data_IF_738758540273
#
_entry.id   IF_738758540273
#
_cell.length_a   1.000
_cell.length_b   1.000
_cell.length_c   1.000
_cell.angle_alpha   90.00
_cell.angle_beta   90.00
_cell.angle_gamma   90.00
#
_symmetry.space_group_name_H-M   'P 1'
#
loop_
_entity.id
_entity.type
_entity.pdbx_description
1 polymer ?
#
# COMPACT_ATOMS: atom_id res chain seq x y z
N UNK A 1 28.18 -64.80 -60.97
CA UNK A 1 27.12 -65.89 -59.61
C UNK A 1 27.87 -66.03 -58.64
N UNK A 2 27.72 -65.71 -57.74
CA UNK A 2 26.71 -65.03 -57.16
C UNK A 2 26.65 -64.94 -55.41
N UNK A 3 26.54 -63.64 -54.87
CA UNK A 3 25.30 -63.23 -54.14
C UNK A 3 25.29 -63.23 -52.59
N UNK A 4 26.06 -62.80 -51.25
CA UNK A 4 25.85 -62.76 -50.29
C UNK A 4 26.33 -61.66 -49.51
N UNK A 5 26.53 -60.42 -49.22
CA UNK A 5 26.10 -60.19 -47.50
C UNK A 5 25.99 -58.42 -47.90
N UNK A 6 24.85 -58.00 -47.99
CA UNK A 6 24.64 -56.82 -47.70
C UNK A 6 23.07 -56.30 -47.02
N UNK A 7 22.88 -56.91 -46.06
CA UNK A 7 21.65 -57.03 -45.04
C UNK A 7 22.02 -56.14 -43.79
N UNK A 8 23.26 -56.64 -43.11
CA UNK A 8 23.69 -55.67 -41.64
C UNK A 8 23.95 -54.28 -41.48
N UNK A 9 24.21 -53.42 -42.10
CA UNK A 9 25.08 -52.03 -42.22
C UNK A 9 24.16 -51.24 -41.96
N UNK A 10 22.47 -51.16 -42.94
CA UNK A 10 21.59 -50.37 -43.09
C UNK A 10 20.87 -50.10 -41.91
N UNK A 11 20.50 -50.68 -40.39
CA UNK A 11 19.64 -50.64 -39.07
C UNK A 11 20.46 -50.11 -38.01
N UNK A 12 21.26 -49.73 -38.37
CA UNK A 12 22.38 -49.24 -36.72
C UNK A 12 22.57 -47.66 -37.00
N UNK A 13 22.07 -46.94 -38.08
CA UNK A 13 22.94 -45.77 -38.54
C UNK A 13 21.18 -44.84 -38.45
N UNK A 14 20.27 -45.51 -38.61
CA UNK A 14 19.10 -44.93 -38.91
C UNK A 14 18.28 -45.00 -37.41
N UNK A 15 18.25 -45.90 -36.45
CA UNK A 15 18.54 -45.89 -34.83
C UNK A 15 18.80 -45.00 -34.04
N UNK A 16 20.20 -44.36 -34.44
CA UNK A 16 20.95 -43.43 -33.79
C UNK A 16 20.57 -41.93 -34.38
N UNK A 17 20.45 -41.93 -35.63
CA UNK A 17 19.75 -40.32 -35.76
C UNK A 17 18.49 -40.21 -35.87
N UNK A 18 17.06 -41.16 -35.29
CA UNK A 18 16.05 -41.40 -34.94
C UNK A 18 15.70 -40.69 -33.32
N UNK A 19 16.75 -41.07 -32.38
CA UNK A 19 17.09 -40.62 -31.70
C UNK A 19 17.62 -40.11 -30.84
N UNK A 20 18.42 -39.16 -31.73
CA UNK A 20 19.04 -37.75 -32.03
C UNK A 20 18.39 -37.06 -32.44
N UNK A 21 17.44 -36.84 -33.18
CA UNK A 21 16.19 -36.13 -33.80
C UNK A 21 15.05 -36.06 -32.68
N UNK A 22 14.90 -37.37 -32.02
CA UNK A 22 13.81 -37.46 -30.54
C UNK A 22 14.11 -36.77 -29.67
N UNK A 23 15.86 -36.73 -29.48
CA UNK A 23 16.04 -36.00 -28.20
C UNK A 23 16.57 -34.25 -28.30
N UNK A 24 16.33 -34.05 -29.69
CA UNK A 24 16.81 -32.77 -29.87
C UNK A 24 15.08 -32.12 -30.26
N UNK A 25 13.78 -32.57 -30.76
CA UNK A 25 12.55 -32.48 -30.75
C UNK A 25 12.08 -32.71 -29.28
N UNK A 26 12.60 -33.13 -28.24
CA UNK A 26 12.49 -33.48 -26.61
C UNK A 26 12.60 -31.89 -26.15
N UNK A 27 14.12 -31.59 -26.30
CA UNK A 27 14.33 -30.80 -25.98
C UNK A 27 14.22 -29.47 -26.38
N UNK A 28 13.73 -29.21 -27.92
CA UNK A 28 12.88 -28.10 -28.37
C UNK A 28 11.71 -28.21 -27.75
N UNK A 29 10.91 -28.85 -27.53
CA UNK A 29 9.39 -29.28 -26.49
C UNK A 29 9.78 -28.86 -25.07
N UNK A 30 11.12 -28.94 -24.80
CA UNK A 30 10.97 -28.81 -22.82
C UNK A 30 11.08 -26.88 -23.15
N UNK A 31 11.24 -25.96 -23.84
CA UNK A 31 11.61 -24.63 -24.02
C UNK A 31 9.98 -24.16 -23.70
N UNK A 32 9.20 -24.84 -23.77
CA UNK A 32 7.85 -24.27 -22.99
C UNK A 32 7.41 -24.59 -21.65
N UNK A 33 7.25 -23.50 -20.72
CA UNK A 33 6.92 -23.27 -19.67
C UNK A 33 7.81 -23.26 -18.22
N UNK A 34 9.13 -22.79 -18.84
CA UNK A 34 9.72 -21.72 -17.85
C UNK A 34 8.94 -20.51 -18.08
N UNK A 35 8.11 -20.04 -16.92
CA UNK A 35 7.41 -19.05 -17.06
C UNK A 35 8.79 -17.96 -16.01
N UNK A 36 9.74 -17.21 -17.00
CA UNK A 36 10.83 -16.32 -16.20
C UNK A 36 10.01 -15.79 -14.94
N UNK A 37 10.77 -15.43 -13.87
CA UNK A 37 9.86 -14.39 -13.39
C UNK A 37 9.71 -12.67 -13.95
N UNK A 38 7.90 -12.31 -14.20
CA UNK A 38 7.89 -11.72 -15.02
C UNK A 38 8.03 -10.29 -13.89
N UNK A 39 9.36 -9.39 -13.85
CA UNK A 39 9.66 -8.36 -13.00
C UNK A 39 8.83 -7.13 -13.73
N UNK A 40 7.80 -7.42 -13.68
CA UNK A 40 6.63 -5.89 -13.99
C UNK A 40 7.07 -5.25 -13.01
N UNK A 41 7.82 -4.30 -13.16
CA UNK A 41 7.69 -3.06 -12.43
C UNK A 41 6.52 -2.36 -12.69
N UNK A 42 5.65 -2.42 -11.77
CA UNK A 42 4.32 -2.04 -11.30
C UNK A 42 3.99 -0.32 -10.89
N UNK A 43 2.93 0.50 -11.97
CA UNK A 43 2.84 1.36 -11.24
C UNK A 43 2.46 1.64 -9.96
N UNK A 44 2.93 2.41 -9.03
CA UNK A 44 2.38 2.39 -7.48
C UNK A 44 1.79 3.78 -6.97
N UNK A 45 0.24 4.48 -6.72
CA UNK A 45 -0.13 5.59 -6.72
C UNK A 45 -0.58 5.94 -5.18
N UNK A 46 0.01 6.49 -4.46
CA UNK A 46 0.02 6.76 -2.93
C UNK A 46 -0.53 8.24 -3.09
N UNK A 47 -2.12 8.65 -2.84
CA UNK A 47 -1.99 9.56 -2.66
C UNK A 47 -4.02 9.54 -1.54
N UNK A 48 -4.23 10.82 -0.99
CA UNK A 48 -5.31 10.83 0.10
C UNK A 48 -5.96 12.16 -0.19
N UNK A 49 -7.33 12.06 -0.75
CA UNK A 49 -8.35 12.93 -1.04
C UNK A 49 -8.47 13.27 0.66
N UNK A 50 -8.83 14.85 0.82
CA UNK A 50 -9.75 15.03 2.15
C UNK A 50 -10.16 15.76 1.86
N UNK A 51 -11.80 15.89 2.11
CA UNK A 51 -12.84 17.01 1.93
C UNK A 51 -12.35 17.92 3.20
N UNK A 52 -12.35 19.41 2.94
CA UNK A 52 -12.43 20.79 3.02
C UNK A 52 -10.74 20.98 4.00
N UNK A 53 -10.00 20.24 2.95
CA UNK A 53 -8.77 20.47 2.65
C UNK A 53 -8.07 21.03 1.31
N UNK A 54 -6.72 21.49 1.02
CA UNK A 54 -6.26 21.76 -0.16
C UNK A 54 -6.25 20.15 -1.24
N UNK A 55 -6.04 20.47 -2.45
CA UNK A 55 -5.87 19.40 -3.24
C UNK A 55 -4.45 18.02 -2.71
N UNK A 56 -4.28 17.47 -2.43
CA UNK A 56 -2.53 16.75 -2.02
C UNK A 56 -1.94 16.36 -3.32
N UNK A 57 -0.67 16.13 -2.60
CA UNK A 57 0.31 16.18 -3.41
C UNK A 57 0.31 14.43 -3.83
N UNK A 58 0.81 13.91 -4.84
CA UNK A 58 0.13 12.45 -5.28
C UNK A 58 1.90 12.40 -5.78
N UNK A 59 2.31 10.92 -4.88
CA UNK A 59 3.75 10.18 -4.80
C UNK A 59 3.31 9.19 -6.05
N UNK A 60 4.06 8.88 -7.11
CA UNK A 60 4.19 8.01 -8.22
C UNK A 60 5.72 7.15 -7.93
N UNK A 61 5.51 6.11 -7.65
CA UNK A 61 6.72 4.73 -7.71
C UNK A 61 6.74 3.60 -8.65
N UNK A 62 7.37 3.28 -8.87
CA UNK A 62 7.48 1.64 -9.68
C UNK A 62 8.16 0.66 -8.42
N UNK A 63 7.14 -0.57 -8.53
CA UNK A 63 8.09 -1.59 -7.68
C UNK A 63 8.90 -2.06 -8.41
N UNK A 64 9.73 -2.89 -7.92
CA UNK A 64 11.26 -3.27 -7.68
C UNK A 64 11.22 -5.00 -7.30
N UNK A 65 12.01 -5.80 -7.87
CA UNK A 65 12.77 -6.66 -6.72
C UNK A 65 13.12 -6.62 -5.73
N UNK A 66 12.69 -7.77 -5.14
CA UNK A 66 13.52 -7.60 -3.69
C UNK A 66 14.36 -8.17 -3.82
N UNK A 67 15.28 -8.41 -4.49
CA UNK A 67 16.49 -8.72 -4.31
C UNK A 67 17.41 -7.74 -5.41
N UNK A 68 16.92 -6.83 -5.70
CA UNK A 68 17.14 -4.84 -6.30
C UNK A 68 17.20 -4.15 -5.71
N UNK A 69 16.66 -3.52 -3.92
CA UNK A 69 15.85 -2.55 -3.43
C UNK A 69 16.36 -1.62 -3.99
N UNK A 70 15.98 -0.71 -4.86
CA UNK A 70 16.72 0.56 -5.06
C UNK A 70 16.14 1.93 -3.78
N UNK A 71 16.52 2.82 -4.19
CA UNK A 71 16.88 3.75 -2.89
C UNK A 71 14.79 4.64 -3.51
N UNK A 72 14.45 5.83 -2.51
CA UNK A 72 13.59 6.62 -2.88
C UNK A 72 13.46 7.06 -4.18
N UNK A 73 14.76 7.89 -4.63
CA UNK A 73 14.65 8.36 -6.28
C UNK A 73 14.93 6.98 -7.32
N UNK A 74 15.42 5.93 -7.41
CA UNK A 74 15.50 5.01 -7.90
C UNK A 74 13.84 4.33 -8.15
N UNK A 75 13.05 4.49 -7.62
CA UNK A 75 12.09 3.84 -7.06
C UNK A 75 10.80 5.20 -7.44
N UNK A 76 10.81 6.24 -8.03
CA UNK A 76 10.39 7.45 -8.68
C UNK A 76 9.90 7.15 -10.00
N UNK A 77 8.53 6.92 -10.17
CA UNK A 77 8.18 7.36 -11.27
C UNK A 77 8.04 8.38 -12.16
N UNK A 78 8.90 8.75 -12.16
CA UNK A 78 9.79 10.40 -12.84
C UNK A 78 8.93 10.79 -14.42
N UNK A 79 8.56 11.74 -14.68
CA UNK A 79 7.82 12.25 -16.28
C UNK A 79 6.70 11.40 -16.75
N UNK A 80 5.80 11.02 -15.46
CA UNK A 80 4.12 10.41 -15.66
C UNK A 80 3.58 11.41 -15.91
N UNK A 81 2.07 11.02 -16.30
CA UNK A 81 1.11 12.37 -16.22
C UNK A 81 0.40 11.61 -15.24
N UNK A 82 -0.19 12.72 -14.15
CA UNK A 82 -1.72 12.43 -13.81
C UNK A 82 -2.35 13.61 -13.82
N UNK A 83 -3.72 13.38 -14.15
CA UNK A 83 -5.25 13.98 -14.10
C UNK A 83 -5.81 13.69 -12.89
N UNK A 84 -6.51 14.88 -12.23
CA UNK A 84 -7.71 14.39 -11.77
C UNK A 84 -9.33 14.99 -11.86
N UNK A 85 -9.99 14.54 -12.58
CA UNK A 85 -11.34 15.43 -12.68
C UNK A 85 -11.86 15.29 -11.11
N UNK A 86 -12.37 16.06 -10.57
CA UNK A 86 -12.82 16.46 -9.52
C UNK A 86 -14.59 17.22 -9.57
N UNK A 87 -15.69 16.79 -9.56
CA UNK A 87 -16.59 17.79 -9.82
C UNK A 87 -16.81 18.32 -11.17
N UNK A 88 -16.04 17.22 -12.21
CA UNK A 88 -16.23 17.45 -13.41
C UNK A 88 -14.80 18.06 -13.82
N UNK A 89 -14.39 18.79 -13.14
CA UNK A 89 -13.22 19.93 -12.96
C UNK A 89 -12.13 18.85 -13.45
N UNK A 90 -11.15 19.41 -14.79
CA UNK A 90 -9.94 18.66 -14.80
C UNK A 90 -8.72 19.39 -14.22
N UNK A 91 -7.92 18.24 -13.33
CA UNK A 91 -7.02 19.25 -12.70
C UNK A 91 -5.90 18.43 -12.89
N UNK A 92 -4.94 18.93 -13.48
CA UNK A 92 -3.48 18.71 -14.33
C UNK A 92 -2.31 18.83 -12.70
N UNK A 93 -1.61 17.68 -12.77
CA UNK A 93 -0.42 17.64 -11.73
C UNK A 93 0.61 18.02 -12.48
N UNK A 94 1.71 18.85 -11.99
CA UNK A 94 3.02 18.57 -12.66
C UNK A 94 4.29 17.92 -11.67
N UNK A 95 5.51 17.14 -12.08
CA UNK A 95 6.51 16.22 -11.28
C UNK A 95 7.11 17.97 -10.25
N UNK A 96 7.59 17.23 -9.17
CA UNK A 96 7.65 18.97 -8.21
C UNK A 96 9.71 18.78 -8.57
N UNK A 97 10.02 19.56 -9.04
CA UNK A 97 11.57 19.90 -9.30
C UNK A 97 12.55 19.02 -7.77
N UNK A 98 11.38 19.76 -6.47
CA UNK A 98 12.12 19.17 -5.02
C UNK A 98 12.16 17.79 -4.75
N UNK A 99 11.40 17.02 -5.47
CA UNK A 99 11.49 15.61 -5.13
C UNK A 99 11.06 14.86 -6.08
N UNK A 100 11.26 13.81 -7.00
CA UNK A 100 11.57 12.77 -7.96
C UNK A 100 10.19 11.90 -7.84
N UNK A 101 9.41 11.56 -8.71
CA UNK A 101 8.08 10.99 -8.53
C UNK A 101 6.96 11.24 -7.77
N UNK A 102 6.86 13.09 -6.67
CA UNK A 102 6.28 13.67 -6.19
C UNK A 102 5.13 14.41 -7.42
N UNK A 103 4.00 14.89 -7.23
CA UNK A 103 3.38 15.45 -8.06
C UNK A 103 2.45 16.25 -7.53
N UNK A 104 2.53 17.66 -8.32
CA UNK A 104 1.78 18.50 -7.19
C UNK A 104 0.47 19.38 -8.57
N UNK A 105 -0.58 20.13 -8.01
CA UNK A 105 -1.79 20.35 -8.48
C UNK A 105 -1.06 22.02 -9.30
N UNK A 106 -1.35 21.81 -10.54
CA UNK A 106 -0.98 22.64 -11.30
C UNK A 106 -2.03 24.37 -11.20
N UNK A 107 -3.19 24.20 -11.11
CA UNK A 107 -4.07 25.18 -10.90
C UNK A 107 -4.42 24.72 -9.09
N UNK A 108 -4.39 26.25 -8.25
CA UNK A 108 -4.77 26.42 -7.06
C UNK A 108 -6.25 26.10 -7.21
N UNK A 109 -6.72 24.94 -7.47
CA UNK A 109 -8.58 24.42 -7.21
C UNK A 109 -8.51 24.46 -5.55
N UNK A 110 -9.29 25.30 -5.04
CA UNK A 110 -10.07 25.61 -3.72
C UNK A 110 -9.94 24.51 -3.00
N UNK A 111 -10.50 23.95 -1.93
CA UNK A 111 -10.57 23.03 -0.65
C UNK A 111 -11.06 21.93 -1.85
N UNK A 112 -11.04 20.37 -1.51
CA UNK A 112 -12.36 19.37 -1.93
C UNK A 112 -13.18 19.73 -1.34
N UNK A 113 -14.15 19.95 -2.43
CA UNK A 113 -15.93 19.20 -2.25
C UNK A 113 -16.08 18.42 -1.40
N UNK A 114 -17.47 18.28 -0.53
CA UNK A 114 -17.99 17.00 0.08
C UNK A 114 -19.06 16.48 -0.93
N UNK A 115 -19.06 15.40 -0.67
CA UNK A 115 -19.85 14.52 -1.93
C UNK A 115 -20.23 14.87 -3.22
N UNK A 116 -18.67 14.85 -4.04
CA UNK A 116 -18.41 15.59 -5.07
C UNK A 116 -17.97 13.81 -5.91
N UNK A 117 -18.14 13.49 -7.05
CA UNK A 117 -17.47 12.26 -7.75
C UNK A 117 -16.10 13.17 -8.29
N UNK A 118 -14.74 11.68 -8.26
CA UNK A 118 -13.99 12.04 -8.40
C UNK A 118 -13.20 10.87 -9.40
N UNK A 119 -12.83 11.30 -10.25
CA UNK A 119 -11.36 9.93 -11.03
C UNK A 119 -9.97 10.70 -11.37
N UNK A 120 -9.18 9.78 -11.11
CA UNK A 120 -7.32 9.67 -10.89
C UNK A 120 -7.34 8.41 -12.02
N UNK A 121 -6.39 9.63 -12.92
CA UNK A 121 -5.12 8.81 -14.27
C UNK A 121 -4.37 9.16 -13.91
N UNK A 122 -3.32 7.89 -13.55
CA UNK A 122 -1.97 7.87 -13.20
C UNK A 122 -1.57 7.04 -14.78
N UNK A 123 -0.65 7.83 -15.36
CA UNK A 123 0.38 7.41 -16.47
C UNK A 123 1.83 7.55 -16.60
N UNK A 124 2.73 6.48 -16.77
CA UNK A 124 4.08 6.43 -17.11
C UNK A 124 4.61 5.11 -17.40
N UNK A 125 4.90 5.46 -18.67
CA UNK A 125 5.90 4.37 -19.57
C UNK A 125 5.17 3.49 -19.88
N UNK A 126 3.96 3.32 -20.18
CA UNK A 126 2.91 2.41 -21.05
C UNK A 126 2.10 1.81 -20.07
N UNK A 127 2.58 2.01 -18.67
CA UNK A 127 1.34 1.48 -17.52
C UNK A 127 0.46 2.88 -17.03
N UNK A 128 -0.47 2.24 -17.07
CA UNK A 128 -2.12 3.43 -16.28
C UNK A 128 -2.12 2.95 -15.15
N UNK A 129 -2.55 3.29 -14.06
CA UNK A 129 -3.22 3.54 -13.12
C UNK A 129 -4.74 4.41 -13.04
N UNK A 130 -5.80 3.94 -12.47
CA UNK A 130 -6.78 4.32 -12.42
C UNK A 130 -8.06 4.38 -11.10
N UNK A 131 -8.41 5.40 -10.28
CA UNK A 131 -9.79 5.22 -9.55
C UNK A 131 -10.47 5.99 -9.48
N UNK A 132 -11.30 6.02 -8.85
CA UNK A 132 -12.63 6.90 -8.76
C UNK A 132 -13.97 6.66 -7.79
N UNK A 133 -14.22 7.54 -7.29
CA UNK A 133 -15.32 7.60 -6.37
C UNK A 133 -15.79 8.96 -5.98
N UNK A 134 -16.29 8.86 -4.56
CA UNK A 134 -17.03 10.26 -4.14
C UNK A 134 -16.33 10.36 -2.82
N UNK A 135 -16.01 11.85 -2.83
CA UNK A 135 -15.41 12.66 -1.51
C UNK A 135 -16.35 12.77 0.05
N UNK A 136 -15.68 12.33 0.36
CA UNK A 136 -16.95 11.64 2.00
C UNK A 136 -17.35 13.58 2.70
N UNK A 137 -18.56 13.27 3.23
CA UNK A 137 -18.99 14.19 4.15
C UNK A 137 -17.54 14.72 5.14
N UNK A 138 -17.91 15.96 5.97
CA UNK A 138 -17.10 15.80 7.03
C UNK A 138 -17.29 15.03 8.06
N UNK A 139 -16.39 15.43 8.77
CA UNK A 139 -17.01 14.43 10.49
C UNK A 139 -17.24 15.26 11.08
N UNK A 140 -18.37 15.51 11.94
CA UNK A 140 -18.51 16.53 12.88
C UNK A 140 -18.35 15.71 14.54
N UNK A 141 -17.23 15.82 15.54
CA UNK A 141 -17.43 15.03 16.41
C UNK A 141 -18.58 15.55 17.12
N UNK A 142 -19.20 15.10 17.82
CA UNK A 142 -20.64 15.58 18.63
C UNK A 142 -19.96 15.39 20.20
N UNK A 143 -19.09 14.19 20.53
CA UNK A 143 -18.58 14.06 21.93
C UNK A 143 -16.94 13.10 21.62
N UNK A 144 -16.63 13.79 22.98
CA UNK A 144 -15.26 13.18 23.06
C UNK A 144 -15.15 13.31 24.79
N UNK A 145 -14.97 11.99 24.80
CA UNK A 145 -14.91 11.44 26.84
C UNK A 145 -13.34 11.26 26.61
N UNK A 146 -13.10 11.49 27.46
CA UNK A 146 -11.31 11.64 28.02
C UNK A 146 -11.60 10.96 29.49
N UNK A 147 -11.18 9.45 29.84
CA UNK A 147 -11.29 8.89 31.46
C UNK A 147 -9.99 8.87 31.99
N UNK A 148 -9.67 9.49 32.68
CA UNK A 148 -8.42 9.55 33.69
C UNK A 148 -8.76 8.68 34.97
N UNK A 149 -8.05 7.90 35.29
CA UNK A 149 -8.37 7.00 36.85
C UNK A 149 -7.81 7.36 37.82
N UNK A 150 -8.38 7.70 38.67
CA UNK A 150 -7.42 8.53 39.42
C UNK A 150 -6.47 8.12 40.31
N UNK A 151 -6.27 6.93 40.14
CA UNK A 151 -5.14 6.46 40.69
C UNK A 151 -4.11 5.20 39.83
N UNK A 152 -3.02 5.38 39.29
CA UNK A 152 -2.14 4.81 38.83
C UNK A 152 -2.14 3.61 38.98
N UNK A 153 -1.90 2.42 37.59
CA UNK A 153 -2.13 0.88 37.98
C UNK A 153 -0.57 0.53 37.79
N UNK A 154 -0.08 -0.13 38.79
CA UNK A 154 0.83 -0.64 38.93
C UNK A 154 1.13 -1.68 37.71
N UNK A 155 2.43 -1.48 36.91
CA UNK A 155 2.66 -2.25 35.85
C UNK A 155 4.50 -2.85 35.62
N UNK A 156 4.42 -3.65 34.80
CA UNK A 156 6.02 -4.35 35.14
C UNK A 156 6.69 -3.61 33.33
N UNK A 157 7.42 -3.39 33.34
CA UNK A 157 8.39 -3.01 32.00
C UNK A 157 9.24 -4.14 31.99
N UNK A 158 8.59 -4.69 30.84
CA UNK A 158 10.07 -5.99 30.52
C UNK A 158 10.78 -5.28 29.51
N UNK A 159 11.77 -5.44 29.22
CA UNK A 159 13.33 -4.85 28.23
C UNK A 159 13.09 -6.14 27.49
N UNK A 160 12.30 -6.91 26.24
CA UNK A 160 12.61 -7.60 25.93
C UNK A 160 14.00 -7.77 24.50
N UNK A 161 14.46 -6.80 24.88
CA UNK A 161 15.91 -5.88 23.81
C UNK A 161 16.81 -6.73 23.86
N UNK A 162 16.91 -7.49 25.05
CA UNK A 162 18.57 -8.49 25.97
C UNK A 162 17.59 -10.31 25.02
N UNK A 163 18.43 -10.38 24.20
CA UNK A 163 18.46 -11.64 23.64
C UNK A 163 18.86 -12.88 24.64
N UNK A 164 19.19 -12.70 26.02
CA UNK A 164 19.05 -14.02 26.76
C UNK A 164 18.22 -14.20 27.43
N UNK A 165 17.44 -15.52 27.32
CA UNK A 165 15.93 -16.07 27.89
C UNK A 165 15.96 -16.19 29.32
N UNK A 166 17.02 -15.70 30.02
CA UNK A 166 17.48 -16.75 31.16
C UNK A 166 17.26 -15.35 32.18
N UNK A 167 17.22 -14.02 31.66
CA UNK A 167 17.62 -12.73 32.65
C UNK A 167 16.74 -11.63 32.13
N UNK A 168 15.18 -11.63 31.77
CA UNK A 168 14.91 -10.13 31.31
C UNK A 168 14.50 -9.00 32.40
N UNK A 169 15.45 -8.35 32.52
CA UNK A 169 15.08 -7.06 33.70
C UNK A 169 13.82 -6.77 33.77
N UNK A 170 13.13 -6.73 34.85
CA UNK A 170 11.74 -6.26 35.14
C UNK A 170 11.51 -5.33 35.57
N UNK A 171 11.08 -3.96 35.49
CA UNK A 171 11.09 -3.24 36.43
C UNK A 171 9.55 -3.01 37.24
N UNK A 172 9.09 -2.72 37.81
CA UNK A 172 7.72 -2.37 38.28
C UNK A 172 8.09 -0.27 38.40
N UNK A 173 6.84 -0.43 37.70
CA UNK A 173 6.34 0.74 37.27
C UNK A 173 4.70 1.13 37.62
N UNK A 174 4.58 2.42 36.95
CA UNK A 174 3.12 2.79 37.24
C UNK A 174 2.94 3.51 36.04
N UNK A 175 1.48 3.08 35.70
CA UNK A 175 0.77 3.99 34.51
C UNK A 175 -0.78 4.27 34.30
N UNK A 176 -0.97 5.51 33.81
CA UNK A 176 -2.31 5.59 33.97
C UNK A 176 -2.83 5.80 32.68
N UNK A 177 -3.26 4.44 32.17
CA UNK A 177 -4.48 4.51 31.55
C UNK A 177 -4.98 5.35 30.84
N UNK A 178 -5.16 6.15 29.79
CA UNK A 178 -6.30 6.91 29.90
C UNK A 178 -6.90 6.75 28.67
N UNK A 179 -8.68 6.61 28.79
CA UNK A 179 -9.38 5.96 27.68
C UNK A 179 -10.01 7.39 27.18
N UNK A 180 -10.05 7.24 25.63
CA UNK A 180 -10.21 8.33 24.75
C UNK A 180 -11.52 7.81 23.86
N UNK A 181 -12.71 8.21 24.25
CA UNK A 181 -13.81 7.60 22.97
C UNK A 181 -14.43 8.98 22.26
N UNK A 182 -14.29 8.34 21.30
CA UNK A 182 -15.06 9.85 20.24
C UNK A 182 -16.58 9.07 19.64
N UNK A 183 -17.38 10.30 19.84
CA UNK A 183 -18.56 9.84 18.81
C UNK A 183 -18.69 11.15 17.84
N UNK A 184 -19.33 10.52 16.65
CA UNK A 184 -19.82 11.38 16.03
C UNK A 184 -21.55 10.52 15.27
N UNK A 185 -22.25 11.32 14.60
CA UNK A 185 -23.21 11.25 14.30
C UNK A 185 -22.88 10.86 13.20
N UNK A 186 -23.14 9.86 12.51
CA UNK A 186 -23.45 9.07 11.45
C UNK A 186 -25.00 9.35 11.04
N UNK A 187 -24.96 10.37 9.89
CA UNK A 187 -26.36 10.94 9.53
C UNK A 187 -26.83 9.79 9.07
N UNK A 188 -27.99 9.88 9.37
CA UNK A 188 -28.64 8.30 8.67
C UNK A 188 -28.62 8.39 7.08
N UNK A 189 -28.13 7.62 6.67
CA UNK A 189 -27.39 7.01 5.22
C UNK A 189 -28.69 6.59 4.37
N UNK A 190 -29.01 7.50 3.14
CA UNK A 190 -30.56 7.00 3.10
C UNK A 190 -29.65 5.80 1.98
N UNK A 191 -31.20 4.68 2.50
CA UNK A 191 -30.80 3.34 1.87
C UNK A 191 -30.62 3.20 0.49
N UNK A 192 -29.02 2.92 0.39
CA UNK A 192 -28.48 3.14 -1.19
C UNK A 192 -27.29 3.44 -1.48
N UNK A 193 -27.24 4.80 -0.49
CA UNK A 193 -25.86 5.65 -0.57
C UNK A 193 -24.81 4.52 0.05
N UNK A 194 -23.67 4.09 -0.93
CA UNK A 194 -22.37 3.24 -0.70
C UNK A 194 -21.67 3.67 0.80
N UNK A 195 -22.20 2.96 1.52
CA UNK A 195 -21.52 3.64 3.36
C UNK A 195 -20.02 2.99 3.21
N UNK A 196 -19.70 3.39 1.83
CA UNK A 196 -17.97 2.85 1.95
C UNK A 196 -16.87 3.85 2.40
N UNK A 197 -16.92 4.64 3.33
CA UNK A 197 -16.23 6.10 3.53
C UNK A 197 -14.97 5.09 4.38
N UNK A 198 -13.91 5.72 4.40
CA UNK A 198 -12.51 5.14 5.23
C UNK A 198 -12.67 6.09 6.06
N UNK A 199 -12.20 5.81 7.50
CA UNK A 199 -12.09 6.29 8.63
C UNK A 199 -10.79 6.72 9.35
N UNK A 200 -10.04 7.78 9.44
CA UNK A 200 -9.06 7.78 10.27
C UNK A 200 -8.71 7.94 11.44
N UNK A 201 -9.52 7.64 12.24
CA UNK A 201 -8.74 7.99 13.90
C UNK A 201 -7.51 7.99 14.48
N UNK A 202 -7.28 9.42 14.50
CA UNK A 202 -5.74 9.87 15.20
C UNK A 202 -5.84 10.51 16.06
N UNK A 203 -4.86 9.72 17.32
CA UNK A 203 -4.93 10.73 18.61
C UNK A 203 -3.60 11.34 18.78
N UNK A 204 -3.14 12.82 18.91
CA UNK A 204 -2.34 13.77 19.06
C UNK A 204 -1.87 14.64 20.27
N UNK A 205 -1.66 13.59 21.20
CA UNK A 205 -1.94 14.33 22.54
C UNK A 205 -0.36 15.03 22.92
N UNK A 206 -0.57 16.16 23.40
CA UNK A 206 0.12 17.43 23.96
C UNK A 206 0.77 16.98 25.29
N UNK A 207 2.17 16.71 24.81
CA UNK A 207 2.75 16.14 26.17
C UNK A 207 3.76 17.60 26.42
N UNK A 208 3.92 18.67 26.18
CA UNK A 208 4.64 19.77 26.80
C UNK A 208 4.76 20.13 28.12
N UNK A 209 3.48 19.50 28.89
CA UNK A 209 3.02 20.01 30.01
C UNK A 209 3.47 18.57 31.22
N UNK A 210 4.11 17.58 30.43
CA UNK A 210 3.93 16.29 31.28
C UNK A 210 5.36 15.77 31.86
N UNK A 211 5.79 15.69 32.61
CA UNK A 211 6.60 15.34 33.67
C UNK A 211 6.81 13.51 33.24
N UNK A 212 5.67 12.77 32.20
CA UNK A 212 5.96 11.62 32.09
C UNK A 212 6.80 11.00 31.14
N UNK A 213 8.08 10.15 31.22
CA UNK A 213 8.78 9.87 30.32
C UNK A 213 8.79 9.33 29.33
N UNK A 214 7.12 8.51 28.89
CA UNK A 214 6.90 8.04 28.09
C UNK A 214 5.36 7.97 27.77
N UNK A 215 4.51 8.73 27.14
CA UNK A 215 3.18 8.84 26.51
C UNK A 215 3.19 7.06 25.12
N UNK A 216 3.36 6.33 26.00
CA UNK A 216 3.34 5.11 25.06
C UNK A 216 1.73 4.84 25.22
N UNK A 217 1.53 4.74 23.54
CA UNK A 217 -0.04 3.90 22.96
C UNK A 217 0.09 2.78 23.33
N UNK A 218 -0.87 2.44 23.86
CA UNK A 218 -0.80 0.83 24.24
C UNK A 218 -1.72 -0.36 23.08
N UNK A 219 -2.32 1.00 22.22
CA UNK A 219 -3.33 0.86 21.10
C UNK A 219 -2.58 1.32 19.86
N UNK A 220 -3.11 1.21 18.78
CA UNK A 220 -3.12 1.07 17.31
C UNK A 220 -3.53 2.91 17.00
N UNK A 221 -2.57 3.99 17.57
CA UNK A 221 -2.46 5.36 17.40
C UNK A 221 -3.58 6.04 16.11
N UNK A 222 -3.54 5.08 15.47
CA UNK A 222 -3.91 5.55 13.83
C UNK A 222 -4.67 3.82 13.56
N UNK A 223 -6.07 3.86 13.66
CA UNK A 223 -6.75 3.00 12.90
C UNK A 223 -7.21 3.40 11.27
N UNK A 224 -7.38 2.29 10.29
CA UNK A 224 -8.13 2.63 9.26
C UNK A 224 -9.05 1.93 8.94
N UNK A 225 -10.24 2.14 9.11
CA UNK A 225 -11.39 1.28 8.86
C UNK A 225 -12.49 1.75 8.00
N UNK A 226 -13.53 1.62 7.30
CA UNK A 226 -15.06 1.52 7.61
C UNK A 226 -15.80 2.02 8.27
N UNK A 227 -16.15 2.93 7.93
CA UNK A 227 -17.40 3.82 8.53
C UNK A 227 -18.19 2.79 10.07
N UNK A 228 -18.77 2.00 8.95
CA UNK A 228 -20.10 0.88 9.12
C UNK A 228 -19.63 -0.16 10.36
N UNK A 229 -17.65 -0.23 10.13
CA UNK A 229 -16.96 -0.94 11.73
C UNK A 229 -16.37 -0.23 12.81
N UNK A 230 -17.03 0.65 12.81
CA UNK A 230 -17.10 1.02 14.34
C UNK A 230 -18.28 1.17 15.38
N UNK A 231 -19.32 0.81 14.73
CA UNK A 231 -20.41 0.09 15.22
C UNK A 231 -20.38 -0.75 16.61
N UNK A 232 -19.94 -0.29 17.40
CA UNK A 232 -20.92 -1.03 19.32
C UNK A 232 -21.74 -0.57 20.05
#
# INVERSE_FOLDING_TARGET
MDGKDERHVLRKTGKRLLVVVGLVLVLMLVRCDLTGPVDRQSLVVEAFLKTDRPLPTITLRQTRSLNDPGDRRANAAQGGTVELVLDGQLVSYEESDQRPGRYVPVSEVGDVPDRVPWRLAARWRGEEARARGTTPPPIELSEVCVEVPPEPVQTIRVDSLRRDSLDIPAEQGYLYPVDVSLHWPADQLVAGEDTMHWVRPQLNPDTTESASRVVNFFLQPVDVRREDQFRR
#
